data_IF_533260935490
#
_entry.id   IF_533260935490
#
_cell.length_a   1.000
_cell.length_b   1.000
_cell.length_c   1.000
_cell.angle_alpha   90.00
_cell.angle_beta   90.00
_cell.angle_gamma   90.00
#
_symmetry.space_group_name_H-M   'P 1'
#
loop_
_entity.id
_entity.type
_entity.pdbx_description
1 polymer ?
#
# COMPACT_ATOMS: atom_id res chain seq x y z
N UNK A 1 -4.91 -1.98 -7.87
CA UNK A 1 -5.92 -2.66 -8.13
C UNK A 1 -6.07 -3.76 -7.54
N UNK A 2 -7.17 -4.30 -7.01
CA UNK A 2 -7.35 -5.48 -6.30
C UNK A 2 -8.26 -6.60 -7.23
N UNK A 3 -8.03 -7.62 -7.89
CA UNK A 3 -8.89 -8.63 -8.51
C UNK A 3 -9.83 -9.35 -7.40
N UNK A 4 -10.88 -9.66 -7.77
CA UNK A 4 -12.14 -10.44 -7.35
C UNK A 4 -12.32 -11.05 -8.21
N UNK A 5 -12.74 -12.79 -8.28
CA UNK A 5 -13.51 -13.24 -9.56
C UNK A 5 -13.92 -14.65 -8.63
N UNK A 6 -15.45 -14.31 -9.05
CA UNK A 6 -16.39 -15.62 -8.43
C UNK A 6 -17.13 -16.36 -10.24
N UNK A 7 -17.27 -17.25 -10.00
CA UNK A 7 -18.31 -18.07 -10.90
C UNK A 7 -19.29 -18.36 -10.48
N UNK A 8 -20.64 -17.83 -10.35
CA UNK A 8 -22.24 -18.69 -10.23
C UNK A 8 -23.16 -18.25 -11.62
N UNK A 9 -23.86 -18.69 -11.68
CA UNK A 9 -25.68 -18.71 -12.45
C UNK A 9 -26.72 -18.98 -11.00
N UNK A 10 -27.02 -17.59 -11.05
CA UNK A 10 -26.98 -16.61 -11.72
C UNK A 10 -25.97 -15.97 -11.73
N UNK A 11 -25.39 -14.59 -12.56
CA UNK A 11 -24.10 -14.05 -12.01
C UNK A 11 -24.08 -13.60 -10.90
N UNK A 12 -22.76 -13.79 -10.28
CA UNK A 12 -22.89 -12.89 -8.95
C UNK A 12 -22.76 -11.06 -9.08
N UNK A 13 -22.92 -10.69 -8.06
CA UNK A 13 -22.90 -9.43 -8.02
C UNK A 13 -21.19 -9.49 -6.89
N UNK A 14 -20.95 -8.48 -7.50
CA UNK A 14 -19.57 -8.00 -6.56
C UNK A 14 -19.79 -6.80 -5.73
N UNK A 15 -19.51 -6.69 -4.38
CA UNK A 15 -19.07 -5.61 -3.48
C UNK A 15 -17.70 -5.40 -2.41
N UNK A 16 -16.83 -4.31 -2.12
CA UNK A 16 -15.91 -4.26 -1.40
C UNK A 16 -15.89 -3.44 -0.32
N UNK A 17 -15.08 -3.68 0.78
CA UNK A 17 -15.05 -3.62 1.74
C UNK A 17 -14.01 -3.03 2.29
N UNK A 18 -13.65 -1.65 3.17
CA UNK A 18 -12.37 -1.28 3.36
C UNK A 18 -12.57 -1.30 4.73
N UNK A 19 -11.47 -2.03 5.79
CA UNK A 19 -11.57 -2.17 7.48
C UNK A 19 -12.87 -2.41 7.34
N UNK A 20 -14.17 -3.04 6.80
CA UNK A 20 -15.09 -3.41 7.25
C UNK A 20 -16.53 -2.45 6.94
N UNK A 21 -15.68 -1.44 6.47
CA UNK A 21 -17.40 -0.50 5.64
C UNK A 21 -16.88 -0.67 4.79
N UNK A 22 -18.44 -0.55 3.79
CA UNK A 22 -18.51 -0.66 2.55
C UNK A 22 -18.20 0.38 1.70
N UNK A 23 -17.26 0.12 0.01
CA UNK A 23 -17.21 0.88 -0.77
C UNK A 23 -18.18 1.56 -1.18
N UNK A 24 -18.27 2.93 -0.86
CA UNK A 24 -19.48 3.66 -1.68
C UNK A 24 -18.59 4.43 -3.16
N UNK A 25 -18.88 3.76 -4.23
CA UNK A 25 -18.14 4.62 -5.35
C UNK A 25 -18.58 5.56 -5.67
N UNK A 26 -19.48 6.23 -5.56
CA UNK A 26 -20.64 7.17 -5.79
C UNK A 26 -20.22 8.47 -5.27
N UNK A 27 -19.77 8.04 -3.29
CA UNK A 27 -18.87 8.73 -2.92
C UNK A 27 -18.03 9.38 -3.30
N UNK A 28 -16.65 8.62 -3.22
CA UNK A 28 -15.80 8.60 -3.63
C UNK A 28 -14.77 8.63 -5.14
N UNK A 29 -15.02 9.24 -6.11
CA UNK A 29 -14.75 9.13 -7.85
C UNK A 29 -13.35 8.29 -7.87
N UNK A 30 -12.50 8.60 -6.80
CA UNK A 30 -11.09 7.89 -6.75
C UNK A 30 -11.79 6.15 -7.61
N UNK A 31 -12.53 6.05 -6.58
CA UNK A 31 -12.93 4.31 -6.56
C UNK A 31 -13.84 3.73 -7.88
N UNK A 32 -13.48 2.40 -8.22
CA UNK A 32 -14.26 2.23 -9.59
C UNK A 32 -14.20 0.55 -9.41
N UNK A 33 -15.05 -0.36 -9.84
CA UNK A 33 -15.62 -1.38 -9.81
C UNK A 33 -15.80 -1.70 -11.57
N UNK A 34 -14.54 -2.81 -11.38
CA UNK A 34 -14.93 -3.34 -13.29
C UNK A 34 -14.97 -4.64 -13.31
N UNK A 35 -15.74 -5.34 -13.33
CA UNK A 35 -15.85 -6.97 -13.47
C UNK A 35 -15.63 -7.41 -11.96
N UNK A 36 -15.86 -7.02 -10.94
CA UNK A 36 -15.60 -7.37 -9.77
C UNK A 36 -14.47 -6.96 -8.91
N UNK A 37 -13.36 -6.08 -10.12
CA UNK A 37 -12.01 -5.93 -9.11
C UNK A 37 -12.55 -4.31 -8.97
N UNK A 38 -11.27 -4.08 -7.80
CA UNK A 38 -11.51 -2.84 -7.17
C UNK A 38 -10.59 -1.90 -8.03
N UNK A 39 -10.99 -0.88 -7.95
CA UNK A 39 -9.97 0.15 -8.99
C UNK A 39 -9.77 1.40 -7.88
N UNK A 40 -8.36 1.51 -7.63
CA UNK A 40 -8.50 3.18 -6.88
C UNK A 40 -7.17 4.06 -7.75
N UNK A 41 -7.55 5.30 -8.29
CA UNK A 41 -7.44 5.98 -8.84
C UNK A 41 -6.61 7.42 -7.58
N UNK A 42 -5.19 7.62 -8.04
CA UNK A 42 -4.36 8.31 -7.35
C UNK A 42 -4.23 7.99 -5.54
N UNK A 43 -3.96 6.54 -5.54
CA UNK A 43 -3.85 5.76 -4.51
C UNK A 43 -3.00 6.78 -3.56
N UNK A 44 -2.92 6.82 -2.47
CA UNK A 44 -2.15 7.47 -1.02
C UNK A 44 -1.97 6.64 0.02
N UNK A 45 -0.78 6.17 0.26
CA UNK A 45 -0.88 5.65 1.71
C UNK A 45 -1.00 5.81 2.66
N UNK A 46 -1.56 7.02 3.22
CA UNK A 46 -2.41 7.95 4.10
C UNK A 46 -3.59 7.56 4.33
N UNK A 47 -4.27 7.29 3.05
CA UNK A 47 -5.92 6.82 2.98
C UNK A 47 -6.32 5.74 2.38
N UNK A 48 -5.62 5.26 1.85
CA UNK A 48 -6.39 4.28 1.48
C UNK A 48 -5.23 2.82 1.72
N UNK A 49 -4.73 3.03 3.17
CA UNK A 49 -3.84 1.79 3.68
C UNK A 49 -4.74 1.16 4.86
N UNK A 50 -5.05 -0.33 4.55
CA UNK A 50 -6.19 -0.70 4.75
C UNK A 50 -6.47 -2.36 4.18
N UNK A 51 -7.03 -3.02 5.45
CA UNK A 51 -7.74 -4.52 4.82
C UNK A 51 -9.06 -4.26 3.92
N UNK A 52 -8.91 -5.17 2.64
CA UNK A 52 -9.77 -5.00 2.07
C UNK A 52 -10.51 -6.36 1.93
N UNK A 53 -11.74 -6.46 1.45
CA UNK A 53 -12.48 -7.63 1.77
C UNK A 53 -13.53 -7.25 0.26
N UNK A 54 -13.57 -8.31 -0.76
CA UNK A 54 -14.25 -8.57 -1.81
C UNK A 54 -15.53 -10.01 -1.33
N UNK A 55 -16.87 -8.80 -0.62
CA UNK A 55 -17.92 -9.79 -1.07
C UNK A 55 -19.06 -10.09 -2.64
N UNK A 56 -19.37 -11.61 -2.69
CA UNK A 56 -19.68 -12.20 -4.18
C UNK A 56 -21.23 -12.42 -3.36
N UNK A 57 -21.86 -12.18 -4.09
CA UNK A 57 -23.26 -12.56 -4.20
C UNK A 57 -24.08 -12.91 -5.02
N UNK A 58 -25.11 -14.30 -5.10
CA UNK A 58 -25.84 -14.50 -5.72
C UNK A 58 -27.22 -15.04 -5.29
N UNK A 59 -28.68 -15.29 -5.80
CA UNK A 59 -29.82 -15.31 -5.17
C UNK A 59 -29.63 -16.94 -4.05
N UNK A 60 -28.26 -17.74 -4.25
CA UNK A 60 -27.98 -18.82 -3.59
C UNK A 60 -27.44 -18.37 -2.57
N UNK A 61 -26.35 -17.49 -2.45
CA UNK A 61 -26.04 -17.14 -1.28
C UNK A 61 -24.74 -16.28 -1.73
N UNK A 62 -23.91 -16.06 -0.27
CA UNK A 62 -23.14 -15.18 -0.29
C UNK A 62 -21.49 -15.61 0.35
N UNK A 63 -20.49 -14.87 -0.62
CA UNK A 63 -19.05 -15.46 -0.44
C UNK A 63 -17.87 -14.16 0.40
N UNK A 64 -17.60 -14.15 1.23
CA UNK A 64 -16.24 -13.28 1.60
C UNK A 64 -15.11 -13.75 1.12
N UNK A 65 -14.27 -12.99 0.38
CA UNK A 65 -12.66 -13.28 0.20
C UNK A 65 -12.20 -13.23 1.53
N UNK A 66 -10.82 -13.57 1.63
CA UNK A 66 -9.70 -13.48 2.70
C UNK A 66 -9.61 -12.09 2.64
N UNK A 67 -8.91 -11.59 4.07
CA UNK A 67 -9.04 -9.93 4.06
C UNK A 67 -7.44 -9.84 3.40
N UNK A 68 -7.41 -9.03 2.38
CA UNK A 68 -6.41 -7.84 2.01
C UNK A 68 -5.41 -7.33 2.67
N UNK A 69 -4.28 -6.98 2.84
CA UNK A 69 -4.01 -5.66 3.21
C UNK A 69 -3.43 -4.64 2.47
N UNK A 70 -3.36 -4.08 1.94
CA UNK A 70 -3.09 -2.55 0.80
C UNK A 70 -1.85 -2.16 1.87
N UNK A 71 -0.68 -2.22 1.07
CA UNK A 71 0.75 -1.58 2.01
C UNK A 71 1.32 -1.05 0.29
N UNK A 72 1.72 0.25 0.72
CA UNK A 72 2.16 0.66 -0.10
C UNK A 72 3.71 0.56 -0.04
N UNK A 73 4.55 -0.06 -0.75
CA UNK A 73 5.96 -0.74 -0.47
C UNK A 73 6.36 0.96 -0.85
N UNK A 74 6.99 1.53 0.33
CA UNK A 74 7.79 2.23 0.70
C UNK A 74 9.36 2.15 -0.53
N UNK A 75 9.55 2.06 -1.62
CA UNK A 75 10.72 2.05 -2.30
C UNK A 75 11.67 3.35 -1.88
N UNK A 76 11.78 3.71 -0.57
CA UNK A 76 12.27 4.43 0.07
C UNK A 76 12.56 3.81 1.02
N UNK A 77 13.88 3.00 1.49
CA UNK A 77 14.48 3.02 2.05
C UNK A 77 15.35 4.10 2.08
N UNK A 78 14.61 5.32 2.20
CA UNK A 78 15.43 6.75 2.96
C UNK A 78 16.09 7.42 2.32
N UNK A 79 16.29 8.19 1.17
CA UNK A 79 17.36 8.88 0.97
C UNK A 79 17.21 10.07 2.18
N UNK A 80 16.26 10.31 3.30
CA UNK A 80 16.63 10.77 4.16
C UNK A 80 17.63 10.15 5.30
N UNK A 81 17.27 8.81 5.41
CA UNK A 81 18.37 8.21 6.09
C UNK A 81 19.68 7.87 5.25
N UNK A 82 19.78 7.25 4.65
CA UNK A 82 21.10 7.45 3.63
C UNK A 82 21.82 8.47 4.05
N UNK A 83 21.05 9.72 3.24
CA UNK A 83 21.60 11.00 4.09
C UNK A 83 22.21 11.55 5.11
N UNK A 84 21.70 10.76 6.10
CA UNK A 84 22.18 10.77 7.70
C UNK A 84 23.10 10.02 8.15
N UNK A 85 23.39 8.66 7.69
CA UNK A 85 24.22 7.90 7.61
C UNK A 85 25.40 8.47 6.77
N UNK A 86 25.36 8.66 5.64
CA UNK A 86 26.63 9.08 4.44
C UNK A 86 27.23 10.57 4.86
N UNK A 87 26.22 11.32 5.83
CA UNK A 87 27.19 12.49 6.80
C UNK A 87 27.61 12.37 7.58
N UNK A 88 27.01 11.08 8.37
CA UNK A 88 27.71 10.94 9.79
C UNK A 88 28.95 10.37 9.59
N UNK A 89 29.47 9.55 8.40
CA UNK A 89 30.06 8.73 7.51
C UNK A 89 31.32 9.95 7.52
N UNK A 90 30.93 10.91 6.32
CA UNK A 90 31.98 11.60 5.94
C UNK A 90 32.12 12.72 6.99
N UNK A 91 31.86 12.80 8.13
CA UNK A 91 32.07 14.02 9.55
C UNK A 91 33.27 12.90 9.89
N UNK A 92 33.01 11.97 9.81
CA UNK A 92 33.63 10.92 11.16
C UNK A 92 35.05 10.52 10.00
N UNK A 93 34.94 10.33 8.48
CA UNK A 93 36.68 10.55 8.01
C UNK A 93 37.23 11.53 7.95
N UNK A 94 36.34 13.38 7.84
CA UNK A 94 36.83 14.55 7.78
C UNK A 94 37.74 14.83 9.16
N UNK A 95 37.26 14.27 10.42
CA UNK A 95 37.41 14.56 11.75
C UNK A 95 38.71 13.02 11.59
N UNK A 96 38.71 12.02 11.06
CA UNK A 96 39.74 11.30 11.39
C UNK A 96 40.78 11.78 10.03
N UNK A 97 40.55 12.13 8.94
CA UNK A 97 41.09 13.06 7.93
C UNK A 97 42.40 14.53 8.95
N UNK A 98 41.40 14.92 9.63
CA UNK A 98 42.22 16.06 10.49
C UNK A 98 42.99 15.71 12.13
N UNK A 99 42.74 14.67 12.43
CA UNK A 99 43.67 14.26 13.68
C UNK A 99 44.71 13.18 12.92
N UNK A 100 44.15 12.83 11.86
CA UNK A 100 45.35 12.06 11.29
C UNK A 100 47.09 12.77 11.18
N UNK A 101 46.67 14.45 11.17
CA UNK A 101 47.80 15.24 11.24
C UNK A 101 48.32 15.36 12.41
N UNK A 102 47.63 14.58 13.79
CA UNK A 102 48.64 14.42 14.75
C UNK A 102 49.14 13.82 15.44
N UNK A 103 48.78 12.33 14.89
CA UNK A 103 49.58 11.06 14.82
C UNK A 103 50.35 11.19 13.17
N UNK A 104 51.83 11.96 13.46
CA UNK A 104 52.59 11.65 12.89
C UNK A 104 53.88 11.95 14.16
N UNK A 105 54.67 11.20 14.94
CA UNK A 105 56.05 11.12 14.67
C UNK A 105 56.41 10.35 13.64
#
# INVERSE_FOLDING_TARGET
MMSCEARGNPVPVYSWFINGTVVDVEADYRYSLINGNLIITNASETADYGRYQCKVENSYGTVLSRDALLQFACEYLSLSLISQFTYSIVYTMLDWKKNRSLFNP
#
